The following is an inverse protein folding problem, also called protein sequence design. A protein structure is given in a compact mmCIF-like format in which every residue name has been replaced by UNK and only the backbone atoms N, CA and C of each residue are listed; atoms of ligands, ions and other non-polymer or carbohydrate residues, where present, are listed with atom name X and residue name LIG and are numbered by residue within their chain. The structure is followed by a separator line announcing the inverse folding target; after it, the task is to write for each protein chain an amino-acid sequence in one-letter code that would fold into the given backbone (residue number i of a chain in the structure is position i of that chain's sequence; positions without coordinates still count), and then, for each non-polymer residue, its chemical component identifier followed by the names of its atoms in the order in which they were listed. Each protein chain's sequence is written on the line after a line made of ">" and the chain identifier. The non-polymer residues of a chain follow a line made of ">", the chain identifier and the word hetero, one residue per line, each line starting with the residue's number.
data_IF_115160949831
#
_entry.id   IF_115160949831
#
_cell.length_a   1.000
_cell.length_b   1.000
_cell.length_c   1.000
_cell.angle_alpha   90.00
_cell.angle_beta   90.00
_cell.angle_gamma   90.00
#
_symmetry.space_group_name_H-M   'P 1'
#
loop_
_entity.id
_entity.type
_entity.pdbx_description
1 polymer ?
#
# COMPACT_ATOMS: atom_id res chain seq x y z
N UNK A 1 -6.24 -27.38 0.49
CA UNK A 1 -5.62 -28.22 -0.18
C UNK A 1 -5.85 -30.33 -0.19
N UNK A 2 -5.23 -30.38 1.06
CA UNK A 2 -5.89 -31.59 1.54
C UNK A 2 -7.24 -32.01 1.38
N UNK A 3 -8.10 -30.77 1.90
CA UNK A 3 -9.58 -30.84 1.78
C UNK A 3 -10.30 -31.37 -0.32
N UNK A 4 -9.03 -30.81 -1.29
CA UNK A 4 -8.73 -31.64 -3.06
C UNK A 4 -8.26 -32.68 -3.06
N UNK A 5 -7.57 -33.13 -1.61
CA UNK A 5 -7.31 -34.75 -2.24
C UNK A 5 -5.57 -34.22 -2.25
N UNK A 6 -5.09 -33.47 -2.44
CA UNK A 6 -3.68 -33.03 -2.96
C UNK A 6 -2.63 -32.55 -1.95
N UNK A 7 -1.55 -33.10 -1.62
CA UNK A 7 -1.11 -33.37 -0.71
C UNK A 7 0.20 -32.55 -0.66
N UNK A 8 0.34 -31.26 -0.75
CA UNK A 8 1.40 -30.47 -1.21
C UNK A 8 2.24 -29.73 0.33
N UNK A 9 3.19 -29.72 0.07
CA UNK A 9 4.13 -29.09 1.15
C UNK A 9 3.89 -27.55 1.10
N UNK A 10 3.99 -27.15 2.81
CA UNK A 10 3.68 -25.88 2.88
C UNK A 10 4.99 -24.57 2.32
N UNK A 11 5.80 -25.12 1.76
CA UNK A 11 6.94 -24.36 1.03
C UNK A 11 6.23 -24.28 -0.45
N UNK A 12 5.84 -25.10 -0.65
CA UNK A 12 5.24 -24.74 -2.09
C UNK A 12 4.22 -23.61 -2.33
N UNK A 13 3.20 -23.73 -1.47
CA UNK A 13 2.18 -22.66 -1.16
C UNK A 13 2.93 -20.99 -0.88
N UNK A 14 3.98 -21.20 -0.19
CA UNK A 14 4.51 -20.21 -0.02
C UNK A 14 5.38 -19.44 -1.34
N UNK A 15 5.87 -20.36 -2.12
CA UNK A 15 6.73 -19.97 -2.80
C UNK A 15 5.48 -19.55 -4.38
N UNK A 16 4.51 -20.07 -3.95
CA UNK A 16 3.52 -19.70 -5.09
C UNK A 16 2.73 -18.20 -4.91
N UNK A 17 2.84 -17.87 -3.55
CA UNK A 17 2.83 -16.85 -3.36
C UNK A 17 3.59 -15.05 -3.39
N UNK A 18 4.87 -15.92 -3.52
CA UNK A 18 6.31 -14.81 -3.58
C UNK A 18 6.26 -14.54 -5.10
N UNK A 19 5.53 -15.88 -6.11
CA UNK A 19 5.65 -15.73 -7.57
C UNK A 19 4.59 -15.00 -7.74
N UNK A 20 3.45 -15.87 -7.93
CA UNK A 20 1.97 -15.02 -8.34
C UNK A 20 1.44 -13.71 -7.49
N UNK A 21 2.03 -13.40 -5.83
CA UNK A 21 1.53 -12.36 -5.44
C UNK A 21 1.64 -10.81 -6.19
N UNK A 22 2.95 -11.08 -6.32
CA UNK A 22 3.42 -9.00 -7.57
C UNK A 22 3.03 -9.59 -8.91
N UNK A 23 2.73 -10.46 -9.57
CA UNK A 23 1.64 -10.84 -10.95
C UNK A 23 0.76 -10.88 -10.89
N UNK A 24 -0.18 -11.08 -9.65
CA UNK A 24 -1.71 -10.66 -9.81
C UNK A 24 -1.82 -9.09 -9.26
N UNK A 25 -1.43 -8.81 -8.68
CA UNK A 25 -1.29 -7.17 -8.20
C UNK A 25 -1.01 -6.33 -9.41
N UNK A 26 0.25 -6.76 -10.04
CA UNK A 26 0.34 -5.87 -11.84
C UNK A 26 -0.78 -6.11 -12.41
N UNK A 27 -1.32 -7.17 -12.65
CA UNK A 27 -2.44 -7.49 -13.75
C UNK A 27 -3.67 -6.86 -13.46
N UNK A 28 -4.11 -6.86 -12.14
CA UNK A 28 -4.89 -6.48 -11.89
C UNK A 28 -5.52 -4.81 -11.62
N UNK A 29 -4.05 -4.42 -11.59
CA UNK A 29 -4.30 -2.67 -11.96
C UNK A 29 -4.81 -2.22 -12.55
N UNK A 30 -5.03 -2.30 -14.10
CA UNK A 30 -5.66 -1.81 -15.20
C UNK A 30 -7.05 -2.12 -14.78
N UNK A 31 -7.82 -3.14 -13.81
CA UNK A 31 -9.24 -3.49 -13.83
C UNK A 31 -10.01 -2.68 -12.80
N UNK A 32 -9.01 -2.19 -11.70
CA UNK A 32 -9.50 -1.36 -10.81
C UNK A 32 -10.37 -0.10 -11.45
N UNK A 33 -11.29 -0.20 -10.26
CA UNK A 33 -12.19 0.78 -10.68
C UNK A 33 -11.44 2.24 -10.19
N UNK A 34 -11.17 3.62 -11.03
CA UNK A 34 -10.65 4.84 -10.80
C UNK A 34 -11.16 5.09 -9.31
N UNK A 35 -9.98 6.07 -8.61
CA UNK A 35 -10.12 6.64 -7.55
C UNK A 35 -10.39 8.14 -7.37
N UNK A 36 -10.90 8.86 -6.46
CA UNK A 36 -11.06 9.84 -6.67
C UNK A 36 -9.89 10.75 -6.37
N UNK A 37 -9.84 12.42 -6.22
CA UNK A 37 -8.87 13.34 -6.27
C UNK A 37 -8.76 13.22 -4.65
N UNK A 38 -9.38 13.14 -3.89
CA UNK A 38 -8.89 13.39 -2.24
C UNK A 38 -8.52 12.18 -1.59
N UNK A 39 -7.35 12.22 -1.43
CA UNK A 39 -6.23 11.27 -0.69
C UNK A 39 -6.33 11.02 1.14
N UNK A 40 -5.79 10.35 1.55
CA UNK A 40 -5.55 9.96 3.26
C UNK A 40 -4.40 8.85 2.90
N UNK A 41 -2.77 9.52 3.48
CA UNK A 41 -1.92 9.02 3.50
C UNK A 41 -1.44 8.99 4.85
N UNK A 42 -0.84 7.26 5.05
CA UNK A 42 -0.26 6.90 6.42
C UNK A 42 0.84 6.18 6.30
N UNK A 43 1.66 5.28 7.41
CA UNK A 43 2.47 4.38 7.46
C UNK A 43 2.00 3.93 8.59
N UNK A 44 2.71 2.29 8.57
CA UNK A 44 2.23 1.31 9.47
C UNK A 44 3.51 0.54 9.55
N UNK A 45 3.19 -0.08 10.84
CA UNK A 45 5.03 -0.94 11.23
C UNK A 45 4.21 -2.10 10.57
N UNK A 46 5.36 -2.74 10.25
CA UNK A 46 5.44 -4.12 9.90
C UNK A 46 6.66 -5.09 10.18
N UNK A 47 6.81 -5.78 10.57
CA UNK A 47 7.61 -6.59 11.46
C UNK A 47 8.31 -7.14 9.94
N UNK A 48 9.98 -7.05 9.63
CA UNK A 48 10.49 -8.06 9.03
C UNK A 48 12.00 -8.50 9.65
N UNK A 49 12.18 -9.37 9.52
CA UNK A 49 13.23 -10.13 10.67
C UNK A 49 13.69 -9.41 11.91
N UNK A 50 12.55 -9.48 12.82
CA UNK A 50 12.73 -9.14 14.15
C UNK A 50 12.53 -7.51 14.16
N UNK A 51 12.78 -6.64 13.24
CA UNK A 51 12.45 -5.24 13.23
C UNK A 51 11.41 -4.59 12.54
N UNK A 52 11.09 -3.03 13.14
CA UNK A 52 10.04 -2.62 12.32
C UNK A 52 10.52 -1.90 11.41
N UNK A 53 9.67 -2.64 9.96
CA UNK A 53 9.75 -1.69 8.79
C UNK A 53 8.16 -0.99 8.63
N UNK A 54 7.96 -0.21 7.58
CA UNK A 54 7.77 1.07 7.03
C UNK A 54 6.40 0.47 6.28
N UNK A 55 5.22 0.14 5.87
CA UNK A 55 4.44 -0.18 5.01
C UNK A 55 3.55 1.40 4.80
N UNK A 56 3.71 1.87 3.44
CA UNK A 56 3.27 2.99 3.45
C UNK A 56 1.62 2.74 2.87
N UNK A 57 0.88 3.25 3.16
CA UNK A 57 -0.48 3.64 1.94
C UNK A 57 -1.14 4.52 2.13
N UNK A 58 -1.98 4.36 0.58
CA UNK A 58 -3.02 5.69 0.24
C UNK A 58 -4.27 4.94 0.79
N UNK A 59 -5.25 5.95 0.36
CA UNK A 59 -7.03 5.60 0.52
C UNK A 59 -7.37 6.40 -0.11
N UNK A 60 -8.40 7.01 -0.75
CA UNK A 60 -9.12 7.71 -1.65
C UNK A 60 -10.23 8.32 -0.32
N UNK A 61 -10.91 8.81 -0.55
CA UNK A 61 -12.11 9.53 0.08
C UNK A 61 -12.79 8.87 1.09
N UNK A 62 -13.07 7.84 -0.35
CA UNK A 62 -14.12 6.85 0.22
C UNK A 62 -13.46 5.16 0.19
N UNK A 63 -12.38 5.17 0.85
CA UNK A 63 -11.51 4.01 1.36
C UNK A 63 -11.76 3.28 0.16
N UNK A 64 -11.50 3.48 -1.26
CA UNK A 64 -10.74 2.70 -2.34
C UNK A 64 -9.06 2.77 -2.26
N UNK A 65 -8.19 1.80 -2.30
CA UNK A 65 -6.86 1.98 -2.01
C UNK A 65 -6.11 1.96 -3.25
N UNK A 66 -5.28 3.11 -3.15
CA UNK A 66 -4.37 4.30 -4.34
C UNK A 66 -3.51 2.86 -4.57
N UNK A 67 -2.40 3.33 -3.84
CA UNK A 67 -1.60 2.38 -3.58
C UNK A 67 -0.77 1.86 -2.27
N UNK A 68 0.37 1.26 -1.98
CA UNK A 68 1.07 0.93 -0.73
C UNK A 68 2.50 0.41 -1.49
N UNK A 69 3.65 0.91 -0.32
CA UNK A 69 5.15 0.49 -0.88
C UNK A 69 5.33 0.40 0.67
N UNK A 70 6.12 -1.14 0.85
CA UNK A 70 7.06 -1.40 1.75
C UNK A 70 8.33 -0.68 1.72
N UNK A 71 8.75 -0.30 2.92
CA UNK A 71 10.33 0.71 2.89
C UNK A 71 11.09 0.17 4.53
N UNK A 72 12.40 0.57 3.97
CA UNK A 72 13.19 -0.01 5.27
C UNK A 72 13.11 1.23 6.51
N UNK A 73 13.11 2.06 5.49
CA UNK A 73 13.25 3.73 6.32
C UNK A 73 11.43 4.58 6.10
N UNK A 74 11.87 5.23 7.25
CA UNK A 74 10.45 6.72 7.52
C UNK A 74 11.28 7.48 6.83
N UNK A 75 11.69 8.06 5.68
CA UNK A 75 12.53 9.38 5.39
C UNK A 75 11.81 10.20 4.11
N UNK A 76 12.27 10.58 3.86
CA UNK A 76 11.52 12.00 2.74
C UNK A 76 11.89 10.64 1.02
N UNK A 77 13.04 9.64 0.96
CA UNK A 77 13.09 9.47 -0.62
C UNK A 77 12.08 8.18 0.14
N UNK A 78 11.87 7.45 0.67
CA UNK A 78 10.68 6.40 0.81
C UNK A 78 9.52 6.84 0.51
N UNK A 79 9.11 8.18 1.15
CA UNK A 79 7.62 8.90 1.24
C UNK A 79 7.46 9.32 -0.54
N UNK A 80 9.07 9.95 -1.44
CA UNK A 80 8.43 10.22 -2.68
C UNK A 80 8.54 8.93 -3.19
N UNK A 81 9.03 8.02 -2.80
CA UNK A 81 9.11 6.55 -4.09
C UNK A 81 7.70 6.42 -4.21
N UNK A 82 7.36 6.07 -3.06
CA UNK A 82 5.42 5.68 -2.38
C UNK A 82 4.75 6.39 -3.43
N UNK A 83 5.29 8.27 -3.30
CA UNK A 83 3.72 9.19 -4.11
C UNK A 83 4.48 9.02 -5.88
N UNK A 84 5.65 9.02 -6.03
CA UNK A 84 5.67 8.19 -8.06
C UNK A 84 4.72 6.90 -8.48
N UNK A 85 5.17 5.71 -7.34
CA UNK A 85 4.31 4.81 -7.64
C UNK A 85 3.12 4.57 -7.90
N UNK A 86 2.10 5.79 -6.75
CA UNK A 86 0.70 5.71 -6.51
C UNK A 86 0.63 6.54 -7.75
N UNK A 87 1.39 7.70 -8.20
CA UNK A 87 0.50 8.71 -9.33
C UNK A 87 1.02 7.51 -10.46
N UNK A 88 1.82 7.02 -10.63
CA UNK A 88 1.79 6.09 -11.78
C UNK A 88 0.64 4.94 -12.05
N UNK A 89 0.20 4.96 -11.16
CA UNK A 89 -1.11 3.97 -11.26
C UNK A 89 -2.30 4.24 -12.41
N UNK A 90 -2.62 3.38 -12.97
CA UNK A 90 -3.69 3.62 -14.32
C UNK A 90 -4.97 4.09 -13.64
N UNK A 91 -5.52 3.22 -12.38
CA UNK A 91 -6.48 3.56 -11.93
C UNK A 91 -6.17 4.90 -10.45
N UNK A 92 -5.12 5.71 -10.68
CA UNK A 92 -5.21 6.62 -9.84
C UNK A 92 -5.25 8.02 -10.91
N UNK A 93 -6.37 8.80 -10.12
CA UNK A 93 -6.66 10.38 -10.34
C UNK A 93 -5.82 11.39 -9.76
N UNK A 94 -5.06 12.24 -10.33
CA UNK A 94 -3.74 12.85 -9.94
C UNK A 94 -4.74 13.98 -8.12
N UNK A 95 -3.82 13.83 -7.51
CA UNK A 95 -4.81 14.11 -6.14
C UNK A 95 -4.89 16.07 -6.07
N UNK A 96 -6.43 16.29 -5.87
CA UNK A 96 -6.42 17.98 -5.72
C UNK A 96 -5.88 18.24 -3.95
N UNK A 97 -5.92 17.58 -2.92
CA UNK A 97 -5.87 17.02 -1.88
C UNK A 97 -5.14 15.70 -1.28
N UNK A 98 -4.49 16.14 -0.43
CA UNK A 98 -3.65 14.73 0.52
C UNK A 98 -3.69 15.34 1.85
N UNK A 99 -4.53 14.10 2.32
CA UNK A 99 -4.32 14.34 4.02
C UNK A 99 -3.33 13.23 4.31
N UNK A 100 -2.26 13.86 5.01
CA UNK A 100 -1.22 12.84 6.10
C UNK A 100 -1.20 13.06 7.64
N UNK A 101 -0.77 12.10 7.85
CA UNK A 101 -0.29 12.18 9.41
C UNK A 101 0.70 13.49 9.56
N UNK A 102 1.47 13.73 10.47
CA UNK A 102 2.61 15.06 10.92
C UNK A 102 4.00 14.43 10.79
N UNK A 103 3.90 13.25 9.75
CA UNK A 103 5.62 13.10 9.33
C UNK A 103 6.30 14.14 8.86
N UNK A 104 7.37 14.07 9.47
CA UNK A 104 8.51 15.30 8.35
C UNK A 104 8.71 14.73 7.27
N UNK A 105 9.10 13.63 6.92
CA UNK A 105 9.03 13.06 5.49
C UNK A 105 7.94 13.43 4.34
N UNK A 106 7.00 13.64 4.41
CA UNK A 106 5.87 13.91 3.27
C UNK A 106 5.95 15.37 2.68
N UNK A 107 6.10 16.39 3.33
CA UNK A 107 6.11 17.57 3.03
C UNK A 107 7.37 18.13 1.96
N UNK A 108 8.41 17.50 2.27
CA UNK A 108 9.69 17.98 1.32
C UNK A 108 9.65 16.98 0.28
N UNK A 109 8.92 15.58 0.37
CA UNK A 109 8.74 14.92 -0.79
C UNK A 109 7.76 15.21 -1.79
N UNK A 110 6.50 16.07 -0.88
CA UNK A 110 5.40 16.26 -2.47
C UNK A 110 5.78 17.77 -3.39
N UNK A 111 6.76 18.11 -2.25
CA UNK A 111 7.37 19.54 -2.80
C UNK A 111 8.55 19.10 -4.11
N UNK A 112 9.10 18.14 -3.80
CA UNK A 112 10.24 17.70 -5.21
C UNK A 112 8.93 17.42 -6.28
N UNK A 113 7.80 16.24 -6.04
CA UNK A 113 7.10 15.81 -6.84
C UNK A 113 6.23 17.20 -7.46
N UNK A 114 6.47 18.03 -7.42
CA UNK A 114 5.42 19.29 -7.26
C UNK A 114 6.93 20.32 -8.31
N UNK A 115 7.82 20.12 -7.99
CA UNK A 115 8.84 20.63 -8.67
C UNK A 115 9.28 20.11 -10.00
N UNK A 116 9.13 18.67 -10.30
CA UNK A 116 9.16 17.47 -11.44
C UNK A 116 7.79 17.80 -12.03
N UNK A 117 6.71 18.42 -11.47
CA UNK A 117 5.61 17.91 -12.53
C UNK A 117 4.60 17.16 -12.09
N UNK A 118 5.21 15.79 -11.16
CA UNK A 118 4.48 15.16 -11.18
C UNK A 118 3.15 15.21 -10.58
N UNK A 119 3.21 16.12 -9.39
CA UNK A 119 2.13 17.01 -9.11
C UNK A 119 1.55 18.54 -9.47
N UNK A 120 0.27 18.61 -9.39
CA UNK A 120 0.12 19.62 -9.67
C UNK A 120 0.32 21.30 -8.52
N UNK A 121 1.16 22.18 -8.96
CA UNK A 121 0.71 23.24 -7.72
C UNK A 121 -0.63 23.56 -6.51
N UNK A 122 -1.66 23.36 -7.20
CA UNK A 122 -2.85 23.47 -6.81
C UNK A 122 -3.00 22.23 -5.85
N UNK A 123 -2.03 21.07 -5.78
CA UNK A 123 -2.55 20.28 -4.82
C UNK A 123 -2.34 20.33 -3.09
N UNK A 124 -3.55 20.35 -2.56
CA UNK A 124 -3.33 21.55 -0.80
C UNK A 124 -2.78 19.84 -0.19
N UNK A 125 -2.11 20.27 0.49
CA UNK A 125 -1.55 19.60 1.59
C UNK A 125 -2.40 19.81 2.79
N UNK A 126 -3.32 18.71 3.72
CA UNK A 126 -3.75 19.23 4.73
C UNK A 126 -3.00 17.99 6.04
N UNK A 127 -3.23 18.51 7.19
CA UNK A 127 -2.55 17.80 8.60
C UNK A 127 -4.17 17.56 9.65
N UNK A 128 -5.08 16.80 9.14
CA UNK A 128 -6.09 16.34 9.65
C UNK A 128 -6.43 14.97 10.47
N UNK A 129 -6.01 14.40 11.98
CA UNK A 129 -6.68 13.37 12.78
C UNK A 129 -7.67 12.98 12.29
N UNK A 130 -8.94 13.55 12.61
CA UNK A 130 -10.09 12.41 12.09
C UNK A 130 -10.53 12.12 10.92
N UNK A 131 -9.66 12.58 9.57
CA UNK A 131 -9.84 12.10 8.49
C UNK A 131 -8.57 10.77 8.34
N UNK A 132 -7.79 10.81 8.61
CA UNK A 132 -7.16 9.19 9.04
C UNK A 132 -7.24 8.03 9.42
N UNK A 133 -8.87 7.98 9.94
CA UNK A 133 -9.54 6.63 10.10
C UNK A 133 -9.87 5.75 9.31
N UNK A 134 -9.87 6.34 8.00
CA UNK A 134 -10.16 5.49 6.95
C UNK A 134 -8.68 4.75 6.52
N UNK A 135 -7.46 4.82 6.34
CA UNK A 135 -6.77 4.72 6.18
C UNK A 135 -5.99 3.89 7.09
N UNK A 136 -6.41 4.45 8.23
CA UNK A 136 -6.31 3.39 9.56
C UNK A 136 -7.32 1.89 9.37
N UNK A 137 -8.14 2.34 8.54
CA UNK A 137 -9.18 0.72 8.57
C UNK A 137 -8.59 0.04 7.49
N UNK A 138 -8.01 0.85 6.40
CA UNK A 138 -7.14 -0.40 5.55
C UNK A 138 -6.11 -1.16 6.06
N UNK A 139 -5.24 -0.56 6.41
CA UNK A 139 -3.81 -0.73 7.45
C UNK A 139 -4.51 -1.73 8.32
N UNK A 140 -5.88 -1.86 9.05
CA UNK A 140 -6.21 -3.11 9.57
C UNK A 140 -6.46 -4.25 9.20
N UNK A 141 -7.01 -4.09 7.88
CA UNK A 141 -7.15 -5.31 7.05
C UNK A 141 -5.39 -5.83 7.49
N UNK A 142 -4.69 -5.51 6.44
CA UNK A 142 -3.36 -5.58 6.37
C UNK A 142 -2.60 -6.17 7.79
N UNK A 143 -2.77 -5.78 8.71
CA UNK A 143 -2.49 -6.11 10.24
C UNK A 143 -3.14 -7.57 10.43
N UNK A 144 -4.70 -7.86 10.42
CA UNK A 144 -5.20 -8.47 10.33
C UNK A 144 -4.47 -9.94 9.87
N UNK A 145 -4.10 -9.81 8.74
CA UNK A 145 -3.63 -11.32 8.09
C UNK A 145 -2.17 -11.22 8.24
N UNK A 146 -1.20 -10.34 8.82
CA UNK A 146 -0.37 -10.46 8.94
C UNK A 146 0.12 -10.82 10.68
N UNK A 147 -0.77 -10.22 11.40
CA UNK A 147 0.13 -10.17 12.66
C UNK A 147 0.02 -12.28 12.88
N UNK A 148 -1.00 -12.84 13.03
CA UNK A 148 -0.85 -14.68 13.25
C UNK A 148 0.94 -14.57 12.24
N UNK A 149 1.58 -14.08 11.48
CA UNK A 149 2.48 -14.47 10.61
C UNK A 149 3.72 -14.55 11.64
N UNK A 150 3.76 -13.64 12.55
CA UNK A 150 4.51 -13.72 13.56
C UNK A 150 5.97 -12.98 13.02
N UNK A 151 5.81 -11.98 11.89
CA UNK A 151 7.20 -11.23 10.93
C UNK A 151 7.18 -12.46 9.94
N UNK A 152 7.99 -11.33 9.13
CA UNK A 152 8.33 -12.00 7.76
C UNK A 152 10.00 -11.93 8.27
N UNK A 153 10.97 -13.24 7.35
CA UNK A 153 11.90 -13.76 7.63
C UNK A 153 12.63 -12.55 6.40
N UNK A 154 12.22 -12.22 5.14
CA UNK A 154 13.32 -11.55 4.62
C UNK A 154 12.18 -10.30 3.90
N UNK A 155 12.96 -9.11 3.75
CA UNK A 155 12.43 -8.08 2.75
C UNK A 155 11.66 -8.17 1.65
N UNK A 156 12.47 -9.16 0.84
CA UNK A 156 11.84 -9.43 -0.38
C UNK A 156 10.54 -10.57 -0.81
N UNK A 157 10.60 -11.22 0.25
CA UNK A 157 9.24 -12.26 0.78
C UNK A 157 8.31 -11.14 1.74
N UNK A 158 8.27 -10.78 2.02
CA UNK A 158 7.79 -9.59 3.08
C UNK A 158 6.65 -8.52 1.64
N UNK A 159 7.69 -7.72 0.66
CA UNK A 159 7.34 -7.16 0.22
C UNK A 159 6.30 -7.65 -1.16
N UNK A 160 6.79 -9.20 -1.71
CA UNK A 160 6.08 -9.99 -2.47
C UNK A 160 4.54 -10.68 -1.64
N UNK A 161 4.65 -10.80 -0.41
CA UNK A 161 3.49 -11.25 0.15
C UNK A 161 2.37 -10.69 0.25
N UNK A 162 3.10 -9.21 0.59
CA UNK A 162 2.08 -8.06 1.11
C UNK A 162 1.30 -7.52 -0.21
N UNK A 163 1.91 -7.80 -1.68
CA UNK A 163 0.91 -7.33 -3.07
C UNK A 163 0.21 -8.23 -3.29
N UNK A 164 0.41 -9.68 -2.73
CA UNK A 164 -0.31 -10.66 -2.73
C UNK A 164 -1.47 -10.57 -1.96
N UNK A 165 -1.41 -10.46 -0.77
CA UNK A 165 -3.11 -10.18 0.24
C UNK A 165 -3.38 -8.66 -0.38
N UNK A 166 -2.61 -7.30 -0.47
CA UNK A 166 -3.50 -6.42 -1.29
C UNK A 166 -4.23 -6.91 -2.67
N UNK A 167 -3.69 -7.53 -3.28
CA UNK A 167 -4.27 -7.95 -4.65
C UNK A 167 -5.58 -8.26 -4.52
N UNK A 168 -5.42 -9.40 -2.98
CA UNK A 168 -7.14 -9.86 -2.83
C UNK A 168 -8.08 -8.61 -1.74
N UNK A 169 -7.53 -7.80 -1.30
CA UNK A 169 -7.72 -7.36 -0.56
C UNK A 169 -8.67 -5.94 -1.71
N UNK A 170 -7.86 -5.51 -2.58
CA UNK A 170 -8.79 -4.59 -3.33
C UNK A 170 -9.78 -5.45 -4.38
N UNK A 171 -9.93 -6.45 -4.81
CA UNK A 171 -10.35 -7.18 -5.26
C UNK A 171 -11.97 -7.48 -4.64
N UNK A 172 -11.91 -8.02 -3.04
CA UNK A 172 -13.43 -8.21 -2.27
C UNK A 172 -14.25 -6.96 -2.71
N UNK A 173 -13.89 -5.73 -2.82
CA UNK A 173 -15.03 -4.85 -3.06
C UNK A 173 -15.89 -5.06 -4.56
N UNK A 174 -15.28 -5.57 -5.33
CA UNK A 174 -16.03 -6.09 -6.67
C UNK A 174 -17.35 -7.37 -6.37
N UNK A 175 -17.16 -7.79 -5.26
CA UNK A 175 -18.34 -8.66 -5.22
C UNK A 175 -19.43 -8.63 -4.31
N UNK A 176 -20.13 -7.37 -4.35
CA UNK A 176 -21.10 -6.06 -3.81
C UNK A 176 -21.41 -5.61 -4.88
#
# INVERSE_FOLDING_TARGET
>A
MSERGLEISHTTIMRWVHEFGPEIDKRIRHFLKPTNDSWRTDETYIKVKGQWKYLYGSVDSTGKTIDFILSENRDMQAAKRFFTKALSSPHTQIPRVITLDKSPAYPPAIQELINEKSLTKDTLIRQTKYLNNIVEQDHRFIKKITKPMLGFKSFLTADQTLKGIEALHRNSYRLK
#
